data_IF_040486080765
#
_entry.id   IF_040486080765
#
_cell.length_a   1.000
_cell.length_b   1.000
_cell.length_c   1.000
_cell.angle_alpha   90.00
_cell.angle_beta   90.00
_cell.angle_gamma   90.00
#
_symmetry.space_group_name_H-M   'P 1'
#
loop_
_entity.id
_entity.type
_entity.pdbx_description
1 polymer ?
#
# COMPACT_ATOMS: atom_id res chain seq x y z
N UNK A 1 -1.89 -0.05 11.58
CA UNK A 1 -0.77 -0.26 10.34
C UNK A 1 0.64 0.82 10.97
N UNK A 2 1.27 0.30 10.33
CA UNK A 2 2.81 1.42 10.01
C UNK A 2 2.58 1.49 8.21
N UNK A 3 2.84 2.69 7.73
CA UNK A 3 2.47 2.97 6.65
C UNK A 3 3.79 4.05 6.38
N UNK A 4 4.59 3.34 5.43
CA UNK A 4 6.08 4.35 5.42
C UNK A 4 6.73 4.44 4.30
N UNK A 5 7.49 5.27 4.09
CA UNK A 5 7.93 5.73 2.48
C UNK A 5 9.38 5.75 2.53
N UNK A 6 9.98 5.09 3.17
CA UNK A 6 11.65 5.18 4.05
C UNK A 6 12.83 5.58 3.09
N UNK A 7 13.59 6.35 3.51
CA UNK A 7 14.62 6.85 2.56
C UNK A 7 15.73 5.60 2.42
N UNK A 8 15.73 5.57 0.75
CA UNK A 8 16.54 4.39 -0.22
C UNK A 8 17.54 4.51 -0.01
N UNK A 9 18.71 5.88 0.12
CA UNK A 9 19.95 5.96 0.11
C UNK A 9 20.56 5.97 -1.02
N UNK A 10 19.71 6.20 -2.41
CA UNK A 10 19.91 6.56 -3.69
C UNK A 10 19.57 7.71 -4.57
N UNK A 11 19.46 8.87 -3.39
CA UNK A 11 19.05 10.12 -4.52
C UNK A 11 20.32 10.94 -4.28
N UNK A 12 21.29 10.86 -3.25
CA UNK A 12 21.83 11.54 -2.80
C UNK A 12 21.77 12.91 -2.02
N UNK A 13 20.33 13.32 -1.87
CA UNK A 13 20.01 14.04 -0.86
C UNK A 13 19.98 14.09 0.09
N UNK A 14 20.20 15.20 1.25
CA UNK A 14 20.56 15.17 2.65
C UNK A 14 20.00 14.05 3.57
N UNK A 15 18.43 14.00 3.06
CA UNK A 15 17.55 13.44 3.84
C UNK A 15 17.65 11.41 3.30
N UNK A 16 17.93 11.48 2.66
CA UNK A 16 18.42 10.25 1.99
C UNK A 16 19.00 9.69 2.22
N UNK A 17 19.08 9.09 4.09
CA UNK A 17 20.16 8.30 4.54
C UNK A 17 19.61 6.55 4.75
N UNK A 18 20.27 5.35 4.23
CA UNK A 18 20.12 4.62 4.64
C UNK A 18 19.98 4.50 6.54
N UNK A 19 18.87 3.59 6.84
CA UNK A 19 18.34 3.40 8.12
C UNK A 19 18.92 1.68 8.37
N UNK A 20 19.18 1.46 9.60
CA UNK A 20 19.44 0.34 9.45
C UNK A 20 18.23 -0.59 9.92
N UNK A 21 17.81 -1.11 8.67
CA UNK A 21 16.38 -2.42 8.55
C UNK A 21 16.22 -3.03 9.28
N UNK A 22 17.22 -3.73 9.94
CA UNK A 22 17.16 -4.84 11.23
C UNK A 22 16.48 -4.11 12.47
N UNK A 23 17.36 -3.07 13.04
CA UNK A 23 16.79 -2.41 14.02
C UNK A 23 15.23 -1.57 13.57
N UNK A 24 15.54 -1.41 12.59
CA UNK A 24 14.39 -0.54 12.15
C UNK A 24 12.89 -1.80 12.17
N UNK A 25 13.22 -2.80 11.80
CA UNK A 25 12.02 -4.00 11.95
C UNK A 25 12.15 -4.21 13.27
N UNK A 26 12.67 -4.62 14.09
CA UNK A 26 12.96 -4.56 15.81
C UNK A 26 11.99 -3.81 16.02
N UNK A 27 11.99 -2.72 16.18
CA UNK A 27 11.40 -1.52 16.28
C UNK A 27 9.66 -1.56 16.14
N UNK A 28 9.62 -1.90 14.95
CA UNK A 28 8.32 -2.50 14.37
C UNK A 28 7.19 -3.06 14.75
N UNK A 29 8.30 -3.96 15.02
CA UNK A 29 7.41 -5.35 15.94
C UNK A 29 7.11 -5.17 17.00
N UNK A 30 8.00 -4.44 17.80
CA UNK A 30 7.90 -4.17 19.23
C UNK A 30 6.69 -3.42 19.15
N UNK A 31 6.78 -1.97 18.61
CA UNK A 31 5.27 -1.00 18.48
C UNK A 31 4.41 -1.34 17.59
N UNK A 32 4.01 -2.36 16.90
CA UNK A 32 2.95 -3.20 16.43
C UNK A 32 1.78 -3.83 16.90
N UNK A 33 0.73 -3.81 17.10
CA UNK A 33 -0.01 -4.67 16.96
C UNK A 33 -0.02 -6.09 16.83
N UNK A 34 -0.45 -7.46 17.57
CA UNK A 34 0.04 -8.55 16.59
C UNK A 34 -0.99 -8.37 15.56
N UNK A 35 -2.30 -7.66 15.38
CA UNK A 35 -3.07 -7.43 14.21
C UNK A 35 -2.81 -6.52 12.97
N UNK A 36 -1.65 -6.32 13.71
CA UNK A 36 -1.21 -4.44 12.44
C UNK A 36 -0.63 -5.20 11.00
N UNK A 37 -1.05 -4.70 10.17
CA UNK A 37 0.25 -4.74 8.98
C UNK A 37 1.28 -3.36 9.00
N UNK A 38 2.23 -3.95 8.72
CA UNK A 38 3.18 -3.02 8.34
C UNK A 38 3.60 -3.09 6.44
N UNK A 39 3.18 -1.78 5.69
CA UNK A 39 3.12 -1.59 4.15
C UNK A 39 4.30 -0.81 4.01
N UNK A 40 5.77 -0.71 3.52
CA UNK A 40 6.74 -0.05 3.22
C UNK A 40 6.79 -0.16 1.69
N UNK A 41 7.26 1.13 0.88
CA UNK A 41 7.43 1.55 -0.39
C UNK A 41 8.96 0.86 -0.21
N UNK A 42 9.21 0.43 -1.70
CA UNK A 42 10.39 -0.15 -1.84
C UNK A 42 10.75 0.09 -3.48
N UNK A 43 11.70 -0.04 -3.94
CA UNK A 43 12.41 -0.31 -5.56
C UNK A 43 13.52 -1.25 -4.82
N UNK A 44 13.81 -2.20 -5.85
CA UNK A 44 15.19 -3.25 -5.71
C UNK A 44 16.37 -2.46 -6.28
N UNK A 45 17.44 -2.29 -5.85
CA UNK A 45 17.64 -3.39 -4.39
C UNK A 45 17.14 -3.51 -3.18
N UNK A 46 16.71 -2.26 -3.20
CA UNK A 46 16.27 -1.83 -1.50
C UNK A 46 14.64 -2.53 -1.27
N UNK A 47 13.78 -2.74 -1.89
CA UNK A 47 12.94 -3.46 -2.00
C UNK A 47 13.44 -5.44 -1.08
N UNK A 48 14.30 -5.44 -1.59
CA UNK A 48 15.10 -7.03 -1.39
C UNK A 48 15.84 -7.31 -0.06
N UNK A 49 16.18 -5.61 0.24
CA UNK A 49 16.75 -5.82 1.12
C UNK A 49 15.91 -5.61 3.15
N UNK A 50 14.61 -5.05 2.59
CA UNK A 50 13.24 -4.69 3.29
C UNK A 50 12.75 -6.44 3.82
N UNK A 51 12.45 -7.02 2.57
CA UNK A 51 12.15 -8.05 2.41
C UNK A 51 13.10 -9.09 2.98
N UNK A 52 14.45 -9.12 2.95
CA UNK A 52 15.25 -10.49 3.83
C UNK A 52 14.84 -9.93 5.05
N UNK A 53 15.51 -8.59 5.84
CA UNK A 53 15.43 -8.08 7.35
C UNK A 53 13.81 -8.36 7.69
N UNK A 54 12.84 -8.01 7.29
CA UNK A 54 11.27 -8.62 7.64
C UNK A 54 10.86 -10.41 7.30
N UNK A 55 11.52 -11.08 6.84
CA UNK A 55 11.41 -12.11 6.06
C UNK A 55 10.17 -13.67 6.90
N UNK A 56 10.62 -12.86 8.09
CA UNK A 56 9.59 -13.80 9.21
C UNK A 56 8.12 -13.38 9.43
N UNK A 57 7.81 -12.31 8.73
CA UNK A 57 6.60 -11.66 8.83
C UNK A 57 6.40 -11.23 7.71
N UNK A 58 7.18 -11.24 6.58
CA UNK A 58 6.67 -11.03 5.18
C UNK A 58 5.07 -11.52 4.22
N UNK A 59 4.51 -11.04 3.38
CA UNK A 59 3.47 -11.93 3.31
C UNK A 59 3.29 -12.05 2.04
N UNK A 60 3.24 -10.61 1.31
CA UNK A 60 3.35 -10.32 -0.31
C UNK A 60 3.65 -8.69 -0.70
N UNK A 61 3.91 -8.81 -2.12
CA UNK A 61 4.17 -7.66 -2.39
C UNK A 61 2.92 -7.01 -3.46
N UNK A 62 2.60 -5.81 -3.26
CA UNK A 62 1.99 -5.34 -4.48
C UNK A 62 3.00 -4.10 -5.77
N UNK A 63 2.43 -4.47 -6.99
CA UNK A 63 3.04 -3.54 -8.04
C UNK A 63 2.41 -2.66 -8.01
N UNK A 64 2.91 -1.05 -7.37
CA UNK A 64 2.23 0.16 -8.06
C UNK A 64 2.64 0.84 -9.34
N UNK A 65 1.52 0.79 -10.52
CA UNK A 65 2.03 1.49 -11.53
C UNK A 65 2.03 2.51 -11.89
N UNK A 66 2.55 3.61 -11.67
CA UNK A 66 2.79 4.69 -12.17
C UNK A 66 2.28 5.41 -13.53
N UNK A 67 1.51 6.43 -13.81
CA UNK A 67 1.07 7.22 -15.07
C UNK A 67 2.36 7.35 -15.84
N UNK A 68 3.46 7.75 -15.03
CA UNK A 68 4.74 8.16 -15.56
C UNK A 68 6.16 7.47 -15.31
N UNK A 69 7.00 7.04 -16.06
CA UNK A 69 8.59 6.82 -15.66
C UNK A 69 9.43 8.01 -15.11
N UNK A 70 10.27 7.71 -14.80
CA UNK A 70 11.78 8.29 -14.85
C UNK A 70 12.45 9.00 -15.45
N UNK A 71 12.53 9.59 -16.84
CA UNK A 71 13.36 10.14 -17.71
C UNK A 71 14.53 9.61 -17.72
N UNK A 72 15.49 10.17 -16.11
CA UNK A 72 16.94 9.99 -16.23
C UNK A 72 17.84 8.60 -16.51
N UNK A 73 17.92 7.52 -17.04
CA UNK A 73 18.29 6.86 -17.45
C UNK A 73 17.11 6.11 -18.75
N UNK A 74 17.04 7.06 -19.05
CA UNK A 74 16.38 6.59 -20.72
C UNK A 74 16.86 5.72 -22.32
N UNK A 75 18.31 6.04 -21.59
CA UNK A 75 18.95 6.00 -23.06
C UNK A 75 20.27 4.88 -22.30
N UNK A 76 19.82 4.03 -21.04
CA UNK A 76 20.21 3.07 -20.61
C UNK A 76 19.58 2.01 -20.11
N UNK A 77 18.47 2.13 -19.82
CA UNK A 77 17.01 1.07 -19.59
C UNK A 77 16.06 1.26 -19.95
N UNK A 78 15.27 0.31 -19.75
CA UNK A 78 13.67 0.87 -19.93
C UNK A 78 13.18 1.65 -18.73
N UNK A 79 12.25 2.95 -18.94
CA UNK A 79 11.81 3.66 -17.70
C UNK A 79 10.72 3.22 -16.68
N UNK A 80 11.38 3.52 -15.64
CA UNK A 80 10.63 2.36 -14.89
C UNK A 80 9.20 2.87 -13.86
N UNK A 81 8.32 2.19 -14.41
CA UNK A 81 6.77 2.67 -14.14
C UNK A 81 6.46 2.27 -12.76
N UNK A 82 7.04 1.37 -12.06
CA UNK A 82 6.49 0.76 -11.09
C UNK A 82 7.02 1.12 -9.68
N UNK A 83 6.60 0.89 -8.65
CA UNK A 83 7.37 0.36 -6.94
C UNK A 83 6.82 -0.40 -6.61
N UNK A 84 7.02 -1.17 -5.83
CA UNK A 84 6.41 -2.15 -5.10
C UNK A 84 6.22 -1.64 -3.49
N UNK A 85 5.18 -2.47 -3.06
CA UNK A 85 4.66 -1.99 -1.97
C UNK A 85 4.62 -3.85 -1.48
N UNK A 86 5.62 -3.05 -0.39
CA UNK A 86 6.08 -4.32 0.48
C UNK A 86 4.73 -4.52 1.27
N UNK A 87 4.05 -5.62 1.93
CA UNK A 87 3.15 -5.95 3.02
C UNK A 87 3.71 -7.33 4.16
N UNK A 88 4.01 -6.91 5.53
CA UNK A 88 4.32 -7.47 6.41
C UNK A 88 3.39 -8.18 7.41
N UNK A 89 3.25 -8.93 8.31
CA UNK A 89 2.22 -8.59 9.26
C UNK A 89 2.34 -10.23 9.41
N UNK A 90 1.28 -10.62 10.84
CA UNK A 90 0.89 -12.05 10.98
C UNK A 90 -0.19 -12.30 10.12
N UNK A 91 -0.08 -14.03 10.11
CA UNK A 91 -1.39 -14.49 9.15
C UNK A 91 -2.97 -13.85 10.16
N UNK A 92 -2.87 -13.39 11.14
CA UNK A 92 -4.05 -12.79 11.44
C UNK A 92 -4.19 -11.52 11.56
N UNK A 93 -3.67 -10.37 10.97
CA UNK A 93 -3.36 -9.25 10.13
C UNK A 93 -4.60 -8.92 9.72
N UNK A 94 -5.19 -7.73 9.92
CA UNK A 94 -6.69 -7.15 9.25
C UNK A 94 -6.12 -7.07 8.04
N UNK A 95 -7.60 -7.43 6.67
CA UNK A 95 -7.32 -7.36 5.51
C UNK A 95 -8.71 -7.19 5.46
N UNK A 96 -9.36 -5.98 4.46
CA UNK A 96 -10.69 -5.58 3.92
C UNK A 96 -10.55 -5.44 2.24
N UNK A 97 -10.47 -6.19 1.11
CA UNK A 97 -10.42 -6.27 -0.22
C UNK A 97 -11.09 -4.75 -0.92
N UNK A 98 -10.22 -3.93 -1.17
CA UNK A 98 -11.35 -2.69 -2.02
C UNK A 98 -11.87 -3.27 -3.40
N UNK A 99 -13.04 -3.69 -3.23
CA UNK A 99 -13.79 -4.59 -4.50
C UNK A 99 -13.82 -3.48 -5.16
N UNK A 100 -14.04 -3.87 -6.71
CA UNK A 100 -14.22 -3.29 -8.08
C UNK A 100 -15.59 -3.55 -8.70
N UNK A 101 -16.69 -2.89 -8.48
CA UNK A 101 -17.95 -2.76 -9.30
C UNK A 101 -17.90 -3.14 -10.65
N UNK A 102 -18.09 -4.03 -11.62
CA UNK A 102 -18.40 -4.85 -12.46
C UNK A 102 -19.10 -2.91 -13.75
N UNK A 103 -18.58 -2.88 -14.59
CA UNK A 103 -19.30 -1.81 -15.73
C UNK A 103 -19.57 -2.17 -16.41
N UNK A 104 -21.09 -3.11 -16.60
CA UNK A 104 -21.78 -3.56 -17.97
C UNK A 104 -22.21 -4.93 -17.40
N UNK A 105 -21.92 -5.65 -18.36
CA UNK A 105 -23.06 -7.02 -18.59
C UNK A 105 -22.11 -8.10 -17.43
N UNK A 106 -22.97 -8.30 -16.57
CA UNK A 106 -21.91 -9.39 -15.50
C UNK A 106 -22.64 -10.50 -15.67
N UNK A 107 -20.93 -11.13 -15.83
CA UNK A 107 -20.90 -12.85 -15.99
C UNK A 107 -20.85 -13.86 -15.30
N UNK A 108 -21.91 -14.32 -14.40
CA UNK A 108 -21.47 -15.10 -13.76
C UNK A 108 -20.77 -16.63 -13.68
N UNK A 109 -19.47 -16.77 -13.57
CA UNK A 109 -19.03 -17.64 -13.93
C UNK A 109 -19.05 -19.18 -13.29
N UNK A 110 -19.75 -19.19 -12.20
CA UNK A 110 -20.29 -20.45 -11.80
C UNK A 110 -21.28 -21.36 -12.28
N UNK A 111 -21.82 -20.41 -13.61
CA UNK A 111 -22.78 -21.04 -14.33
C UNK A 111 -22.47 -21.47 -15.52
N UNK A 112 -20.66 -21.35 -15.58
CA UNK A 112 -20.21 -22.00 -16.91
C UNK A 112 -19.54 -23.29 -16.79
N UNK A 113 -20.26 -24.24 -17.97
CA UNK A 113 -20.04 -25.75 -17.77
C UNK A 113 -18.53 -26.04 -18.01
N UNK A 114 -17.24 -25.14 -18.05
CA UNK A 114 -15.78 -25.42 -17.71
C UNK A 114 -15.26 -25.53 -15.90
N UNK A 115 -16.39 -24.43 -15.33
CA UNK A 115 -16.17 -25.21 -13.95
C UNK A 115 -16.48 -26.12 -13.25
N UNK A 116 -17.75 -26.33 -13.88
CA UNK A 116 -18.45 -27.81 -13.64
C UNK A 116 -17.15 -29.06 -13.44
N UNK A 117 -16.87 -28.83 -15.16
CA UNK A 117 -15.89 -29.99 -14.92
C UNK A 117 -14.48 -30.17 -14.46
N UNK A 118 -14.05 -28.91 -14.36
CA UNK A 118 -12.72 -29.15 -13.42
C UNK A 118 -12.73 -29.89 -12.02
N UNK A 119 -13.91 -29.10 -11.50
CA UNK A 119 -14.72 -29.67 -10.02
C UNK A 119 -14.87 -31.34 -9.66
N UNK A 120 -14.67 -32.15 -10.95
CA UNK A 120 -15.23 -33.24 -11.20
C UNK A 120 -13.37 -34.19 -11.23
N UNK A 121 -12.51 -33.58 -11.96
CA UNK A 121 -11.21 -34.02 -11.94
C UNK A 121 -10.07 -33.48 -11.42
N UNK A 122 -10.64 -32.99 -10.03
CA UNK A 122 -9.17 -32.59 -9.90
C UNK A 122 -9.17 -32.50 -7.71
N UNK A 123 -9.74 -33.53 -7.19
CA UNK A 123 -10.02 -33.39 -5.80
C UNK A 123 -9.14 -33.69 -4.91
N UNK A 124 -8.14 -33.67 -5.66
CA UNK A 124 -6.95 -33.94 -4.72
C UNK A 124 -5.74 -32.48 -5.10
N UNK A 125 -5.58 -31.72 -5.73
CA UNK A 125 -4.80 -30.98 -5.88
C UNK A 125 -5.04 -29.38 -4.86
N UNK A 126 -3.75 -28.95 -4.31
CA UNK A 126 -3.83 -27.87 -3.27
C UNK A 126 -4.34 -26.68 -4.01
N UNK A 127 -4.18 -26.02 -5.09
CA UNK A 127 -4.74 -25.05 -5.97
C UNK A 127 -6.58 -25.44 -5.99
N UNK A 128 -7.08 -26.79 -5.95
CA UNK A 128 -8.07 -26.71 -6.13
C UNK A 128 -9.28 -25.89 -4.68
N UNK A 129 -8.44 -26.41 -3.14
CA UNK A 129 -8.52 -25.82 -2.23
C UNK A 129 -8.88 -24.29 -2.08
N UNK A 130 -7.91 -23.44 -2.92
CA UNK A 130 -8.37 -22.30 -3.14
C UNK A 130 -9.23 -21.40 -4.10
N UNK A 131 -9.05 -22.70 -5.11
CA UNK A 131 -10.52 -22.29 -6.39
C UNK A 131 -11.63 -22.60 -5.86
N UNK A 132 -11.87 -23.98 -4.93
CA UNK A 132 -13.15 -23.90 -3.90
C UNK A 132 -13.54 -22.39 -2.66
N UNK A 133 -12.50 -22.23 -2.39
CA UNK A 133 -13.15 -20.88 -1.81
C UNK A 133 -13.11 -19.63 -2.27
N UNK A 134 -12.88 -19.71 -3.34
CA UNK A 134 -12.98 -18.28 -4.12
C UNK A 134 -14.69 -18.30 -4.55
N UNK A 135 -14.89 -19.71 -4.52
CA UNK A 135 -16.24 -19.31 -5.23
C UNK A 135 -17.59 -19.89 -3.87
N UNK A 136 -17.25 -19.48 -2.64
CA UNK A 136 -18.08 -19.51 -1.37
C UNK A 136 -19.35 -18.92 -1.75
N UNK A 137 -20.42 -19.03 -0.44
CA UNK A 137 -21.56 -18.45 -0.68
C UNK A 137 -21.81 -16.97 -0.83
N UNK A 138 -20.49 -16.13 -0.73
CA UNK A 138 -20.45 -14.78 -0.24
C UNK A 138 -19.85 -14.25 -1.79
N UNK A 139 -19.45 -14.71 -2.93
CA UNK A 139 -19.48 -14.35 -4.09
C UNK A 139 -20.22 -13.71 -5.37
N UNK A 140 -20.87 -12.02 -4.97
CA UNK A 140 -21.20 -11.65 -5.49
C UNK A 140 -20.40 -11.39 -7.13
N UNK A 141 -20.83 -11.87 -7.98
CA UNK A 141 -20.26 -11.51 -9.78
C UNK A 141 -20.39 -10.02 -10.25
N UNK A 142 -21.13 -9.29 -9.47
CA UNK A 142 -20.89 -7.55 -9.43
C UNK A 142 -20.04 -7.19 -9.40
N UNK A 143 -18.72 -8.25 -8.45
CA UNK A 143 -17.80 -7.21 -8.20
C UNK A 143 -16.59 -8.09 -8.11
N UNK A 144 -15.20 -7.38 -8.54
CA UNK A 144 -14.05 -7.62 -8.85
C UNK A 144 -12.95 -7.81 -7.72
N UNK A 145 -12.30 -8.97 -7.16
CA UNK A 145 -11.59 -8.78 -6.14
C UNK A 145 -10.13 -8.10 -6.51
N UNK A 146 -9.85 -7.14 -5.87
CA UNK A 146 -8.54 -6.33 -5.60
C UNK A 146 -7.50 -7.35 -6.61
N UNK A 147 -6.03 -6.98 -7.47
CA UNK A 147 -5.37 -7.51 -7.99
C UNK A 147 -3.97 -7.01 -7.42
N UNK A 148 -2.86 -7.39 -6.95
CA UNK A 148 -1.70 -7.37 -6.85
C UNK A 148 -0.77 -6.08 -7.75
N UNK A 149 -1.82 -5.80 -8.50
CA UNK A 149 -1.25 -4.77 -9.76
C UNK A 149 -2.39 -3.60 -9.38
N UNK A 150 -1.91 -2.66 -8.84
CA UNK A 150 -2.58 -1.02 -8.73
C UNK A 150 -2.25 0.11 -9.50
N UNK A 151 -3.31 0.87 -10.11
CA UNK A 151 -2.47 1.79 -10.72
C UNK A 151 -3.47 3.14 -10.15
N UNK A 152 -2.63 4.08 -9.29
CA UNK A 152 -2.61 5.55 -9.39
C UNK A 152 -1.88 6.37 -9.46
N UNK A 153 -2.55 7.61 -10.42
CA UNK A 153 -1.31 8.65 -11.17
C UNK A 153 -0.45 9.26 -10.01
N UNK A 154 0.26 8.99 -10.10
CA UNK A 154 1.77 10.01 -9.52
C UNK A 154 1.60 11.81 -10.23
N UNK A 155 0.95 11.81 -10.61
CA UNK A 155 0.79 13.50 -11.80
C UNK A 155 0.02 13.94 -10.45
N UNK A 156 0.33 15.34 -9.50
CA UNK A 156 -0.49 16.20 -9.28
C UNK A 156 -1.18 16.90 -9.68
N UNK A 157 -1.71 17.25 -11.14
CA UNK A 157 -2.51 17.68 -11.89
C UNK A 157 -3.02 19.28 -11.74
N UNK A 158 -2.18 20.42 -11.52
CA UNK A 158 -2.30 21.91 -11.13
C UNK A 158 -1.83 22.36 -9.26
N UNK A 159 -2.00 20.39 -8.86
CA UNK A 159 -2.02 20.82 -7.28
C UNK A 159 -0.27 21.22 -7.12
N UNK A 160 0.00 21.81 -5.73
CA UNK A 160 1.41 22.07 -5.79
C UNK A 160 2.07 20.26 -5.44
N UNK A 161 3.44 20.10 -5.75
CA UNK A 161 3.86 19.20 -4.82
C UNK A 161 4.70 20.28 -3.67
N UNK A 162 4.74 18.98 -2.79
CA UNK A 162 5.59 20.11 -1.19
C UNK A 162 6.63 18.96 -1.57
N UNK A 163 6.76 17.47 -1.71
CA UNK A 163 8.19 16.98 -1.53
C UNK A 163 8.52 16.32 -3.01
N UNK A 164 10.01 16.33 -3.30
CA UNK A 164 10.12 15.32 -4.88
C UNK A 164 9.64 13.77 -4.54
N UNK A 165 9.33 13.51 -3.55
CA UNK A 165 9.39 11.22 -3.52
C UNK A 165 7.50 11.46 -3.01
N UNK A 166 6.76 12.70 -3.06
CA UNK A 166 5.30 12.39 -2.41
C UNK A 166 4.44 11.84 -2.92
N UNK A 167 3.96 10.49 -2.13
CA UNK A 167 3.54 9.30 -2.39
C UNK A 167 1.63 9.73 -2.81
N UNK A 168 0.94 9.50 -3.62
CA UNK A 168 -0.09 10.67 -4.24
C UNK A 168 -1.57 9.91 -3.07
N UNK A 169 -2.05 10.87 -2.61
CA UNK A 169 -2.97 10.73 -1.33
C UNK A 169 -4.00 9.75 -1.63
N UNK A 170 -4.61 9.76 -2.97
CA UNK A 170 -6.00 8.31 -2.93
C UNK A 170 -4.66 6.65 -3.17
N UNK A 171 -3.71 6.85 -3.51
CA UNK A 171 -3.28 5.48 -3.15
C UNK A 171 -2.32 5.44 -1.92
N UNK A 172 -2.21 6.54 -1.15
CA UNK A 172 -2.25 6.14 0.72
C UNK A 172 -4.19 5.26 0.87
N UNK A 173 -4.82 5.95 0.83
CA UNK A 173 -6.36 6.00 1.44
C UNK A 173 -6.79 4.56 0.80
N UNK A 174 -5.98 4.27 -0.17
CA UNK A 174 -6.62 3.06 -0.28
C UNK A 174 -5.80 1.91 0.53
N UNK A 175 -4.80 2.23 0.44
CA UNK A 175 -3.66 0.38 1.61
C UNK A 175 -4.12 1.22 3.05
N UNK A 176 -4.72 2.62 3.33
CA UNK A 176 -5.17 2.55 4.25
C UNK A 176 -6.80 1.78 4.69
N UNK A 177 -7.44 2.05 3.91
CA UNK A 177 -9.18 1.20 4.11
C UNK A 177 -8.23 -0.49 3.90
N UNK A 178 -7.26 -0.61 3.18
CA UNK A 178 -7.43 -2.41 2.84
C UNK A 178 -6.81 -2.64 4.17
N UNK A 179 -6.13 -2.45 5.04
CA UNK A 179 -5.05 -2.48 6.12
C UNK A 179 -5.44 -1.92 7.41
N UNK A 180 -6.09 -1.12 7.57
CA UNK A 180 -6.90 -0.54 8.79
C UNK A 180 -8.66 -0.79 8.86
N UNK A 181 -9.31 -0.84 10.40
CA UNK A 181 -10.56 -0.19 10.77
C UNK A 181 -10.53 1.81 11.15
N UNK A 182 -11.57 1.80 10.62
CA UNK A 182 -11.99 3.26 11.52
C UNK A 182 -11.46 3.21 12.79
N UNK A 183 -10.97 4.54 13.04
CA UNK A 183 -10.56 4.76 14.52
C UNK A 183 -8.88 4.19 14.91
N UNK A 184 -8.44 3.23 13.98
CA UNK A 184 -7.28 2.65 14.06
C UNK A 184 -6.16 3.79 14.16
N UNK A 185 -5.03 3.48 14.72
CA UNK A 185 -3.54 4.49 14.09
C UNK A 185 -2.92 3.81 12.48
N UNK A 186 -2.46 4.75 12.29
CA UNK A 186 -1.44 4.86 11.10
C UNK A 186 -0.28 5.41 11.69
N UNK A 187 0.83 4.95 11.52
CA UNK A 187 2.13 5.24 12.06
C UNK A 187 2.80 5.58 10.21
N UNK A 188 3.74 6.87 10.46
CA UNK A 188 4.63 7.01 9.17
C UNK A 188 6.07 7.69 10.13
N UNK A 189 6.73 6.94 10.18
CA UNK A 189 8.30 7.57 10.85
C UNK A 189 8.96 8.41 9.93
N UNK A 190 8.74 8.30 8.72
CA UNK A 190 9.05 9.18 7.92
C UNK A 190 8.24 10.14 7.06
N UNK A 191 7.54 11.05 7.52
CA UNK A 191 6.49 11.29 6.98
C UNK A 191 6.52 12.59 5.41
N UNK A 192 7.44 13.01 6.02
CA UNK A 192 7.90 14.02 4.82
C UNK A 192 6.75 14.93 4.73
N UNK A 193 6.43 15.57 3.72
CA UNK A 193 5.25 16.34 3.81
C UNK A 193 4.19 16.27 3.70
N UNK A 194 4.04 14.61 4.99
CA UNK A 194 2.59 14.48 5.45
C UNK A 194 1.48 13.59 4.70
N UNK A 195 1.29 13.31 3.41
CA UNK A 195 0.28 12.56 2.71
C UNK A 195 -0.36 11.28 3.65
N UNK A 196 0.49 10.70 4.08
CA UNK A 196 0.06 9.61 4.71
C UNK A 196 -0.85 10.31 5.92
N UNK A 197 -0.13 10.93 6.51
CA UNK A 197 -1.32 11.89 7.63
C UNK A 197 -2.80 12.38 7.16
N UNK A 198 -2.56 12.77 5.76
CA UNK A 198 -3.63 13.59 4.93
C UNK A 198 -4.41 12.50 5.15
N UNK A 199 -3.96 11.34 4.44
CA UNK A 199 -5.07 9.77 4.02
C UNK A 199 -5.77 9.58 5.16
N UNK A 200 -4.42 9.63 6.33
CA UNK A 200 -5.34 8.95 7.84
C UNK A 200 -6.49 9.40 8.28
N UNK A 201 -5.97 11.27 8.13
CA UNK A 201 -7.60 12.16 9.10
C UNK A 201 -8.86 11.82 7.90
N UNK A 202 -8.40 12.11 6.18
CA UNK A 202 -9.84 11.98 5.31
C UNK A 202 -10.41 10.40 5.44
N UNK A 203 -9.99 9.69 6.04
CA UNK A 203 -10.62 8.18 6.38
C UNK A 203 -10.76 7.77 8.05
N UNK A 204 -10.98 9.37 9.12
CA UNK A 204 -11.20 8.98 10.25
C UNK A 204 -9.81 7.95 10.69
N UNK A 205 -9.28 7.88 10.61
CA UNK A 205 -7.99 7.28 11.11
C UNK A 205 -6.86 8.24 12.26
N UNK A 206 -6.48 7.82 13.06
CA UNK A 206 -5.64 8.50 14.47
C UNK A 206 -4.19 8.31 13.44
N UNK A 207 -3.45 9.39 13.37
CA UNK A 207 -2.29 9.70 12.87
C UNK A 207 -1.14 9.97 14.02
N UNK A 208 0.09 9.24 13.96
CA UNK A 208 1.32 9.03 14.08
C UNK A 208 2.46 9.43 13.09
N UNK A 209 2.80 10.38 13.00
CA UNK A 209 3.77 11.21 12.12
C UNK A 209 5.49 11.56 12.81
N UNK A 210 6.59 10.95 11.85
CA UNK A 210 7.77 11.66 12.41
C UNK A 210 8.44 12.28 11.33
N UNK A 211 9.26 13.36 11.42
CA UNK A 211 9.96 14.03 10.11
C UNK A 211 11.17 14.50 11.19
N UNK A 212 12.52 14.39 10.54
CA UNK A 212 13.65 15.14 11.04
C UNK A 212 13.83 16.18 10.26
N UNK A 213 13.53 16.55 9.41
CA UNK A 213 13.46 17.84 8.60
C UNK A 213 11.86 19.12 9.03
N UNK A 214 12.65 19.72 9.80
CA UNK A 214 11.52 20.71 10.32
C UNK A 214 10.97 21.19 9.66
N UNK A 215 11.55 21.86 8.20
CA UNK A 215 10.66 22.53 7.44
C UNK A 215 9.62 21.42 6.65
N UNK A 216 10.04 20.34 6.16
CA UNK A 216 9.01 19.26 5.75
C UNK A 216 7.76 18.91 7.09
N UNK A 217 8.28 18.91 8.40
CA UNK A 217 7.58 18.86 9.52
C UNK A 217 6.68 19.92 9.47
N UNK A 218 6.84 21.33 9.37
CA UNK A 218 5.93 22.27 9.38
C UNK A 218 4.81 21.94 8.11
N UNK A 219 4.99 21.76 6.64
CA UNK A 219 4.48 21.64 6.17
C UNK A 219 3.20 20.53 5.92
N UNK A 220 4.04 19.34 6.56
CA UNK A 220 2.71 18.20 6.88
C UNK A 220 2.04 18.43 8.36
N UNK A 221 2.76 19.04 9.25
CA UNK A 221 1.75 19.90 10.16
C UNK A 221 0.27 20.24 9.94
N UNK A 222 0.84 21.35 8.44
CA UNK A 222 -0.14 22.33 8.17
C UNK A 222 -1.21 21.19 7.34
N UNK A 223 -0.48 20.73 6.47
CA UNK A 223 -1.83 19.96 5.67
C UNK A 223 -2.40 19.37 6.14
N UNK A 224 -2.02 18.16 7.30
CA UNK A 224 -2.67 17.40 8.00
C UNK A 224 -4.19 18.08 8.76
N UNK A 225 -3.51 19.69 9.57
CA UNK A 225 -4.50 20.27 10.40
C UNK A 225 -5.61 20.87 9.26
N UNK A 226 -5.34 21.39 7.87
CA UNK A 226 -6.20 21.54 7.06
C UNK A 226 -7.11 20.24 6.03
N UNK A 227 -6.88 19.12 6.29
CA UNK A 227 -7.26 18.22 6.10
C UNK A 227 -8.54 17.56 7.08
N UNK A 228 -7.71 18.03 8.75
CA UNK A 228 -9.11 18.05 9.44
C UNK A 228 -10.08 18.53 9.79
N UNK A 229 -9.69 20.20 9.44
CA UNK A 229 -10.70 21.06 9.34
C UNK A 229 -11.96 20.83 8.13
N UNK A 230 -11.25 20.28 7.09
CA UNK A 230 -12.41 19.68 6.05
C UNK A 230 -13.01 18.25 6.06
N UNK A 231 -12.78 17.34 7.00
CA UNK A 231 -13.30 16.85 7.56
C UNK A 231 -14.76 16.59 8.76
N UNK A 232 -14.22 17.35 9.48
CA UNK A 232 -15.19 18.41 10.31
C UNK A 232 -16.73 19.18 10.36
N UNK A 233 -16.19 19.52 8.90
CA UNK A 233 -17.63 20.68 8.19
C UNK A 233 -18.14 19.85 7.35
N UNK A 234 -18.66 18.29 7.29
CA UNK A 234 -19.18 17.78 6.55
C UNK A 234 -19.51 16.19 7.71
#
# INVERSE_FOLDING_TARGET
>A
MILCDLPYGVTGLKWDKCIDVNELFSEYKRVAKKTANIVLFGTNPFASTLIKAGIDIYKYEIVWKKSNGGFAYAKRRPLGRHELILVFGSENSFYSPQMTEVKGKVRDRRKEKFYSRIDKNLSDSPVNANTRMAYSSDYDPKYINPTDVVEFSNHFQGKKRFHPTQKPVPLLEYLIKTYTCEGETVLDNCMGSGSTGVAAVNLNRAFIGMELDCDYFKIAEQRINEARRNVEFF
#
